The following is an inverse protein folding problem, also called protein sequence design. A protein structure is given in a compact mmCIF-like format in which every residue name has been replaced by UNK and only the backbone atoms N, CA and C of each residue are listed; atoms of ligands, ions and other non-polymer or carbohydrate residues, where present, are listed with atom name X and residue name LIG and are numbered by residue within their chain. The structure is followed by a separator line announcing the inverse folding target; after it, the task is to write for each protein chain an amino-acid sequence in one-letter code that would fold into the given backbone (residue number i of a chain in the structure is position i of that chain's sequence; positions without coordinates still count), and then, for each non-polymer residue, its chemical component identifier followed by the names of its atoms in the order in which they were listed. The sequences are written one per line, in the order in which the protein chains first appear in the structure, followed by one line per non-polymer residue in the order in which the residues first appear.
data_IF_781826244042
#
_entry.id   IF_781826244042
#
_cell.length_a   1.000
_cell.length_b   1.000
_cell.length_c   1.000
_cell.angle_alpha   90.00
_cell.angle_beta   90.00
_cell.angle_gamma   90.00
#
_symmetry.space_group_name_H-M   'P 1'
#
loop_
_entity.id
_entity.type
_entity.pdbx_description
1 polymer ?
#
# COMPACT_ATOMS: atom_id res chain seq x y z
N UNK A 1 34.74 25.75 37.03
CA UNK A 1 34.31 25.38 36.55
C UNK A 1 33.49 24.96 38.03
N UNK A 2 31.86 25.00 38.14
CA UNK A 2 31.11 25.19 39.63
C UNK A 2 31.22 23.92 40.49
N UNK A 3 31.35 23.91 41.12
CA UNK A 3 31.17 22.47 42.14
C UNK A 3 30.27 21.78 41.86
N UNK A 4 29.06 22.20 41.78
CA UNK A 4 27.72 22.00 41.16
C UNK A 4 27.44 21.04 39.87
N UNK A 5 28.52 21.72 38.93
CA UNK A 5 28.35 20.81 37.59
C UNK A 5 29.23 19.54 37.95
N UNK A 6 30.16 19.53 38.26
CA UNK A 6 30.92 17.90 38.57
C UNK A 6 30.05 16.86 39.20
N UNK A 7 29.15 17.51 40.45
CA UNK A 7 28.61 16.47 41.25
C UNK A 7 26.88 15.91 40.44
N UNK A 8 26.79 16.52 39.24
CA UNK A 8 25.40 16.27 37.82
C UNK A 8 26.44 15.45 37.39
N UNK A 9 27.71 15.90 37.05
CA UNK A 9 28.20 14.33 36.13
C UNK A 9 28.73 13.29 36.37
N UNK A 10 29.08 13.31 37.84
CA UNK A 10 29.40 12.00 38.69
C UNK A 10 27.93 11.22 38.92
N UNK A 11 26.70 11.55 38.82
CA UNK A 11 25.46 11.65 38.81
C UNK A 11 25.28 10.31 37.60
N UNK A 12 25.23 11.36 36.50
CA UNK A 12 24.99 10.75 35.53
C UNK A 12 25.66 9.52 35.45
N UNK A 13 26.88 9.54 35.22
CA UNK A 13 28.01 8.31 34.97
C UNK A 13 27.42 7.20 35.91
N UNK A 14 27.22 7.49 37.25
CA UNK A 14 27.06 6.01 38.08
C UNK A 14 25.80 5.66 37.65
N UNK A 15 24.79 6.69 37.13
CA UNK A 15 23.30 5.85 36.65
C UNK A 15 23.40 5.40 34.97
N UNK A 16 24.36 5.50 34.60
CA UNK A 16 24.76 4.96 32.68
C UNK A 16 25.60 4.47 32.59
N UNK A 17 26.89 4.40 33.35
CA UNK A 17 27.53 3.69 33.35
C UNK A 17 28.54 4.70 31.57
N UNK A 18 27.93 5.60 31.27
CA UNK A 18 28.43 6.21 30.19
C UNK A 18 28.58 7.90 30.72
N UNK A 19 30.01 8.03 30.00
CA UNK A 19 30.69 9.78 30.03
C UNK A 19 30.12 11.14 29.03
N UNK A 20 29.17 9.83 28.01
CA UNK A 20 28.68 10.57 26.48
C UNK A 20 27.24 10.51 26.99
N UNK A 21 27.06 11.70 26.28
CA UNK A 21 25.20 11.72 26.44
C UNK A 21 24.52 11.40 24.98
N UNK A 22 25.34 11.48 24.50
CA UNK A 22 25.01 11.11 22.58
C UNK A 22 25.15 9.45 22.38
N UNK A 23 23.92 8.84 22.33
CA UNK A 23 23.42 7.83 21.79
C UNK A 23 23.76 8.10 20.58
N UNK A 24 24.13 7.21 19.81
CA UNK A 24 24.47 7.25 18.28
C UNK A 24 23.10 6.86 17.66
N UNK A 25 22.25 7.94 17.04
CA UNK A 25 20.94 7.43 16.34
C UNK A 25 21.51 6.92 15.06
N UNK A 26 21.72 6.28 14.80
CA UNK A 26 21.63 5.25 13.17
C UNK A 26 20.48 5.03 13.11
N UNK A 27 19.60 6.45 12.89
CA UNK A 27 18.64 6.63 11.79
C UNK A 27 19.17 7.51 10.74
N UNK A 28 19.26 6.27 9.62
CA UNK A 28 19.85 7.03 8.06
C UNK A 28 18.68 7.53 7.28
N UNK A 29 17.97 8.59 8.10
CA UNK A 29 17.32 10.19 7.45
C UNK A 29 18.25 10.62 6.96
N UNK A 30 17.87 10.27 5.28
CA UNK A 30 18.51 11.44 4.25
C UNK A 30 19.01 9.97 2.65
N UNK A 31 18.92 9.13 2.94
CA UNK A 31 19.67 8.40 1.71
C UNK A 31 18.00 8.40 0.48
N UNK A 32 18.13 9.29 -0.41
CA UNK A 32 17.31 9.27 -1.39
C UNK A 32 16.86 8.07 -2.11
N UNK A 33 16.07 7.16 -1.82
CA UNK A 33 15.73 5.70 -1.94
C UNK A 33 15.61 5.79 -3.63
N UNK A 34 16.08 5.81 -4.48
CA UNK A 34 16.49 5.41 -5.47
C UNK A 34 15.05 3.98 -5.92
N UNK A 35 14.29 4.85 -7.30
CA UNK A 35 13.39 4.38 -8.29
C UNK A 35 12.99 3.10 -7.93
N UNK A 36 14.26 2.29 -8.13
CA UNK A 36 14.62 0.72 -8.31
C UNK A 36 14.53 0.02 -6.93
N UNK A 37 15.13 1.22 -6.13
CA UNK A 37 15.44 0.10 -4.43
C UNK A 37 13.36 0.71 -3.76
N UNK A 38 12.70 1.51 -3.69
CA UNK A 38 11.24 1.73 -3.76
C UNK A 38 10.86 0.47 -4.47
N UNK A 39 10.99 -0.06 -5.58
CA UNK A 39 10.34 -1.59 -6.27
C UNK A 39 10.84 -2.63 -5.18
N UNK A 40 12.10 -3.02 -4.86
CA UNK A 40 12.60 -3.54 -4.08
C UNK A 40 11.70 -3.70 -2.81
N UNK A 41 11.78 -2.27 -1.89
CA UNK A 41 11.13 -2.62 -0.57
C UNK A 41 9.81 -2.83 -0.83
N UNK A 42 8.99 -2.63 -1.42
CA UNK A 42 7.66 -2.82 -1.97
C UNK A 42 7.46 -4.54 -2.05
N UNK A 43 8.08 -4.86 -2.97
CA UNK A 43 8.32 -6.28 -3.00
C UNK A 43 8.56 -7.17 -1.93
N UNK A 44 9.69 -7.14 -0.82
CA UNK A 44 10.17 -7.14 0.36
C UNK A 44 8.66 -7.29 1.26
N UNK A 45 8.06 -6.00 1.37
CA UNK A 45 7.08 -6.09 2.07
C UNK A 45 5.96 -6.99 1.55
N UNK A 46 5.76 -7.20 0.24
CA UNK A 46 4.47 -7.87 -0.07
C UNK A 46 4.73 -9.65 0.21
N UNK A 47 6.16 -9.73 0.00
CA UNK A 47 6.88 -11.44 0.76
C UNK A 47 6.45 -11.37 1.67
N UNK A 48 6.75 -10.46 2.78
CA UNK A 48 6.63 -10.87 4.30
C UNK A 48 4.79 -10.69 4.62
N UNK A 49 4.13 -10.13 3.82
CA UNK A 49 2.38 -10.22 4.02
C UNK A 49 2.11 -11.42 3.53
N UNK A 50 2.93 -11.85 2.63
CA UNK A 50 2.57 -12.62 2.07
C UNK A 50 2.71 -14.38 3.25
N UNK A 51 4.10 -14.70 3.35
CA UNK A 51 4.48 -15.31 4.57
C UNK A 51 3.72 -15.25 5.98
N UNK A 52 3.30 -14.45 6.02
CA UNK A 52 2.33 -13.87 7.15
C UNK A 52 1.09 -14.21 7.35
N UNK A 53 0.40 -14.24 6.04
CA UNK A 53 -1.08 -13.63 5.79
C UNK A 53 -1.72 -14.95 5.12
N UNK A 54 -1.02 -15.21 4.04
CA UNK A 54 -1.02 -16.20 3.34
C UNK A 54 -1.92 -15.13 1.94
N UNK A 55 -1.62 -15.60 0.49
CA UNK A 55 -2.49 -14.74 -0.37
C UNK A 55 -3.55 -15.65 -0.78
N UNK A 56 -4.40 -15.09 -1.32
CA UNK A 56 -5.82 -15.89 -1.90
C UNK A 56 -5.62 -15.91 -3.43
N UNK A 57 -4.81 -15.52 -4.25
CA UNK A 57 -4.34 -15.00 -5.91
C UNK A 57 -3.28 -15.85 -5.98
N UNK A 58 -3.03 -16.42 -7.37
CA UNK A 58 -1.94 -17.05 -7.82
C UNK A 58 -0.57 -15.96 -8.41
N UNK A 59 -1.10 -15.14 -8.05
CA UNK A 59 -0.30 -13.75 -8.43
C UNK A 59 1.54 -13.85 -7.98
N UNK A 60 2.10 -13.83 -8.34
CA UNK A 60 3.36 -13.65 -7.89
C UNK A 60 3.39 -11.95 -7.77
N UNK A 61 5.11 -12.12 -6.63
CA UNK A 61 5.38 -10.81 -5.35
C UNK A 61 5.28 -9.50 -6.96
N UNK A 62 5.48 -9.61 -7.81
CA UNK A 62 5.57 -8.42 -8.95
C UNK A 62 4.43 -7.88 -9.17
N UNK A 63 3.45 -8.76 -9.57
CA UNK A 63 2.43 -8.64 -9.39
C UNK A 63 1.54 -7.73 -8.77
N UNK A 64 1.98 -8.29 -7.44
CA UNK A 64 0.94 -7.42 -5.68
C UNK A 64 2.10 -5.72 -5.90
N UNK A 65 3.43 -5.97 -6.63
CA UNK A 65 3.81 -4.50 -6.54
C UNK A 65 3.18 -3.81 -7.03
N UNK A 66 2.53 -4.33 -8.26
CA UNK A 66 1.96 -3.37 -9.62
C UNK A 66 0.40 -3.09 -8.87
N UNK A 67 -0.24 -4.26 -8.12
CA UNK A 67 -1.35 -3.13 -7.33
C UNK A 67 -1.32 -2.74 -6.30
N UNK A 68 -0.32 -2.89 -5.27
CA UNK A 68 -0.25 -1.65 -4.88
C UNK A 68 0.09 0.17 -4.98
N UNK A 69 1.38 -0.03 -5.96
CA UNK A 69 1.45 0.86 -6.74
C UNK A 69 -0.20 1.26 -7.86
N UNK A 70 -0.50 0.83 -8.52
CA UNK A 70 -1.96 1.21 -9.03
C UNK A 70 -2.86 1.77 -7.67
N UNK A 71 -2.90 1.12 -6.65
CA UNK A 71 -3.94 1.38 -5.68
C UNK A 71 -3.44 3.02 -5.23
N UNK A 72 -2.20 3.05 -5.18
CA UNK A 72 -1.32 4.69 -4.30
C UNK A 72 -1.32 5.83 -5.72
N UNK A 73 -1.78 5.11 -6.91
CA UNK A 73 -1.53 6.25 -8.31
C UNK A 73 -3.24 6.45 -8.83
N UNK A 74 -3.96 5.95 -7.39
CA UNK A 74 -5.79 5.96 -7.87
C UNK A 74 -6.49 5.31 -8.97
N UNK A 75 -5.59 4.34 -9.88
CA UNK A 75 -5.99 3.46 -10.90
C UNK A 75 -6.94 2.53 -10.44
N UNK A 76 -8.04 2.14 -11.20
CA UNK A 76 -8.63 1.26 -10.72
C UNK A 76 -8.31 -0.17 -11.04
N UNK A 77 -9.27 -1.04 -10.91
CA UNK A 77 -8.96 -2.45 -10.27
C UNK A 77 -8.49 -3.11 -11.73
N UNK A 78 -9.28 -2.54 -12.71
CA UNK A 78 -9.57 -3.27 -14.28
C UNK A 78 -8.86 -2.62 -15.04
N UNK A 79 -7.82 -1.42 -14.92
CA UNK A 79 -6.76 -0.75 -15.24
C UNK A 79 -5.56 -1.51 -14.80
N UNK A 80 -5.10 -1.93 -13.70
CA UNK A 80 -4.69 -2.69 -13.09
C UNK A 80 -4.41 -4.39 -13.70
N UNK A 81 -5.61 -4.54 -13.47
CA UNK A 81 -5.45 -6.20 -14.23
C UNK A 81 -4.87 -6.04 -15.70
N UNK A 82 -5.53 -4.97 -16.35
CA UNK A 82 -4.38 -4.72 -17.76
C UNK A 82 -3.03 -4.94 -17.57
N UNK A 83 -2.49 -3.57 -16.73
CA UNK A 83 -0.82 -3.67 -16.52
C UNK A 83 -0.39 -5.07 -15.83
N UNK A 84 -1.30 -5.77 -15.32
CA UNK A 84 -0.66 -6.91 -15.34
C UNK A 84 -0.46 -8.21 -16.32
N UNK A 85 -1.17 -8.08 -17.05
CA UNK A 85 -1.74 -9.23 -18.33
C UNK A 85 -0.77 -8.50 -19.16
N UNK A 86 -0.42 -7.15 -19.44
CA UNK A 86 0.54 -6.83 -20.15
C UNK A 86 2.47 -7.46 -19.76
N UNK A 87 2.54 -7.29 -18.27
CA UNK A 87 3.93 -7.93 -17.86
C UNK A 87 4.08 -9.20 -17.92
N UNK A 88 2.74 -10.24 -17.81
CA UNK A 88 2.75 -11.32 -17.96
C UNK A 88 3.41 -11.31 -19.25
N UNK A 89 2.32 -11.12 -20.32
CA UNK A 89 2.97 -11.72 -22.05
C UNK A 89 4.26 -11.10 -22.33
N UNK A 90 5.27 -10.05 -21.03
CA UNK A 90 6.49 -10.22 -21.39
C UNK A 90 7.20 -11.08 -20.98
N UNK A 91 7.14 -12.02 -20.10
CA UNK A 91 7.41 -12.88 -19.45
C UNK A 91 7.44 -14.41 -20.63
N UNK A 92 8.46 -14.72 -20.70
CA UNK A 92 8.68 -15.70 -21.80
C UNK A 92 8.00 -17.58 -21.01
N UNK A 93 6.51 -17.73 -20.72
CA UNK A 93 5.94 -18.78 -20.19
C UNK A 93 6.53 -19.33 -19.13
N UNK A 94 7.29 -18.29 -18.54
CA UNK A 94 7.60 -18.45 -16.62
C UNK A 94 6.78 -18.74 -15.41
N UNK A 95 5.40 -17.69 -16.24
CA UNK A 95 4.23 -17.19 -14.81
C UNK A 95 3.45 -18.71 -14.67
N UNK A 96 3.54 -19.23 -13.93
CA UNK A 96 2.45 -20.38 -13.74
C UNK A 96 0.72 -19.59 -13.54
N UNK A 97 0.09 -18.46 -13.77
CA UNK A 97 -0.71 -17.68 -14.35
C UNK A 97 -1.20 -17.30 -15.57
N UNK A 98 -2.97 -17.58 -16.12
CA UNK A 98 -2.51 -17.64 -17.36
C UNK A 98 -2.74 -15.99 -17.40
N UNK A 99 -2.90 -15.14 -18.54
CA UNK A 99 -3.15 -13.85 -18.33
C UNK A 99 -4.58 -13.65 -18.51
N UNK A 100 -5.61 -14.17 -18.82
CA UNK A 100 -6.48 -14.12 -19.39
C UNK A 100 -7.56 -14.28 -18.07
N UNK A 101 -6.74 -14.88 -16.71
CA UNK A 101 -7.44 -15.22 -15.73
C UNK A 101 -7.31 -14.11 -14.89
N UNK A 102 -6.34 -13.40 -15.18
CA UNK A 102 -6.03 -11.98 -14.26
C UNK A 102 -7.25 -10.62 -14.77
N UNK A 103 -8.03 -10.87 -13.71
CA UNK A 103 -9.30 -9.79 -13.85
C UNK A 103 -9.72 -8.57 -12.84
N UNK A 104 -10.45 -7.31 -12.83
CA UNK A 104 -10.49 -6.33 -11.67
C UNK A 104 -11.13 -7.56 -10.19
N UNK A 105 -11.73 -8.44 -10.18
CA UNK A 105 -11.99 -9.37 -9.01
C UNK A 105 -10.85 -9.84 -8.40
N UNK A 106 -9.82 -10.56 -9.52
CA UNK A 106 -8.23 -10.89 -9.28
C UNK A 106 -7.38 -9.88 -8.16
N UNK A 107 -7.80 -8.90 -8.62
CA UNK A 107 -6.93 -7.27 -8.60
C UNK A 107 -7.39 -7.11 -7.56
N UNK A 108 -9.12 -6.92 -7.14
CA UNK A 108 -9.53 -6.58 -5.87
C UNK A 108 -8.94 -7.46 -4.51
N UNK A 109 -9.00 -9.16 -5.01
CA UNK A 109 -8.97 -10.10 -4.10
C UNK A 109 -6.96 -9.62 -3.65
N UNK A 110 -6.60 -9.45 -4.77
CA UNK A 110 -4.82 -9.30 -4.05
C UNK A 110 -4.44 -7.73 -2.90
N UNK A 111 -5.86 -7.00 -3.75
CA UNK A 111 -5.79 -5.42 -2.71
C UNK A 111 -6.07 -5.99 -1.82
N UNK A 112 -6.80 -6.75 -0.95
CA UNK A 112 -7.65 -6.78 0.40
C UNK A 112 -6.64 -7.78 1.42
N UNK A 113 -5.76 -9.01 0.04
CA UNK A 113 -4.43 -9.33 0.62
C UNK A 113 -3.64 -8.57 1.10
N UNK A 114 -3.17 -7.11 0.49
CA UNK A 114 -2.51 -6.45 1.22
C UNK A 114 -2.61 -5.38 2.01
N UNK A 115 -4.35 -6.00 2.89
CA UNK A 115 -5.09 -4.83 3.77
C UNK A 115 -5.00 -3.21 2.69
N UNK A 116 -5.47 -3.17 1.59
CA UNK A 116 -5.15 -1.84 1.02
C UNK A 116 -7.04 -1.69 0.39
N UNK A 117 -7.75 -1.63 1.78
CA UNK A 117 -9.66 -1.37 1.59
C UNK A 117 -9.49 -0.29 0.75
N UNK A 118 -10.60 -0.33 -0.39
CA UNK A 118 -11.15 1.59 -0.52
C UNK A 118 -12.38 1.61 0.10
N UNK A 119 -12.52 2.69 0.18
CA UNK A 119 -14.05 3.33 0.59
C UNK A 119 -15.22 2.30 -0.68
N UNK A 120 -15.43 2.44 -1.33
CA UNK A 120 -16.12 1.54 -2.35
C UNK A 120 -15.58 -0.04 -2.35
N UNK A 121 -15.02 -0.41 -1.53
CA UNK A 121 -15.51 -1.94 -1.13
C UNK A 121 -16.38 -2.53 0.18
N UNK A 122 -16.56 -0.98 0.79
CA UNK A 122 -17.18 -0.73 2.00
C UNK A 122 -18.77 -0.25 1.69
N UNK A 123 -18.51 0.05 0.81
CA UNK A 123 -20.01 0.84 -0.07
C UNK A 123 -21.12 -0.57 -0.90
N UNK A 124 -21.92 -0.67 -0.01
CA UNK A 124 -22.86 -1.72 -0.11
C UNK A 124 -24.21 -0.93 -1.03
N UNK A 125 -24.38 -1.75 -2.41
CA UNK A 125 -25.27 -0.99 -3.39
C UNK A 125 -26.72 -1.67 -3.07
N UNK A 126 -27.48 -1.03 -3.33
CA UNK A 126 -28.82 -1.68 -3.03
C UNK A 126 -28.77 -3.26 -4.29
N UNK A 127 -29.23 -4.13 -4.14
CA UNK A 127 -29.84 -5.11 -4.95
C UNK A 127 -30.15 -4.72 -6.68
N UNK A 128 -29.96 -5.05 -7.29
CA UNK A 128 -30.36 -4.52 -8.58
C UNK A 128 -29.54 -3.39 -9.68
N UNK A 129 -28.68 -2.58 -8.55
CA UNK A 129 -28.07 -1.55 -9.48
C UNK A 129 -29.05 -0.38 -9.88
N UNK A 130 -29.94 -0.30 -8.73
CA UNK A 130 -31.07 0.41 -8.26
C UNK A 130 -30.55 2.43 -7.68
N UNK A 131 -30.31 2.90 -8.16
CA UNK A 131 -29.44 3.90 -7.37
C UNK A 131 -30.32 4.73 -6.51
N UNK A 132 -31.55 4.59 -6.21
CA UNK A 132 -32.00 4.88 -5.37
C UNK A 132 -32.89 4.32 -4.06
N UNK A 133 -32.23 2.66 -4.18
CA UNK A 133 -32.59 1.59 -3.63
C UNK A 133 -31.70 1.88 -2.09
N UNK A 134 -32.46 1.57 -1.15
CA UNK A 134 -31.69 1.49 0.23
C UNK A 134 -30.77 0.42 0.15
N UNK A 135 -29.50 0.51 0.41
CA UNK A 135 -28.27 -0.86 0.98
C UNK A 135 -29.41 -1.65 2.04
N UNK A 136 -28.98 -2.94 1.83
CA UNK A 136 -29.76 -4.35 2.21
C UNK A 136 -29.24 -4.14 3.64
N UNK A 137 -27.75 -3.69 4.33
CA UNK A 137 -27.60 -3.51 5.19
C UNK A 137 -26.49 -2.69 5.49
N UNK A 138 -26.24 -2.45 6.73
CA UNK A 138 -24.91 -1.28 7.06
C UNK A 138 -23.73 -2.11 7.00
N UNK A 139 -22.93 -1.77 6.86
CA UNK A 139 -21.44 -2.31 6.50
C UNK A 139 -20.74 -2.97 7.87
N UNK A 140 -21.40 -0.93 8.98
CA UNK A 140 -20.76 -1.73 10.38
C UNK A 140 -21.16 -2.97 10.74
N UNK A 141 -22.39 -3.22 10.74
CA UNK A 141 -23.26 -4.35 11.34
C UNK A 141 -22.88 -5.39 11.11
N UNK A 142 -22.13 -5.64 9.25
CA UNK A 142 -22.07 -6.61 9.08
C UNK A 142 -20.10 -6.74 9.81
N UNK A 143 -19.53 -5.89 9.84
CA UNK A 143 -17.90 -5.85 10.69
C UNK A 143 -17.83 -6.28 11.67
N UNK A 144 -19.28 -5.74 12.88
CA UNK A 144 -19.09 -6.10 14.17
C UNK A 144 -19.53 -7.78 14.02
N UNK A 145 -20.69 -7.98 13.21
CA UNK A 145 -21.23 -9.90 13.54
C UNK A 145 -19.69 -10.40 12.99
N UNK A 146 -18.78 -10.06 11.80
CA UNK A 146 -17.30 -10.91 11.93
C UNK A 146 -16.41 -10.52 12.93
N UNK A 147 -16.19 -9.40 14.01
CA UNK A 147 -15.32 -8.97 14.83
C UNK A 147 -15.91 -10.11 15.81
N UNK A 148 -16.99 -10.56 15.92
CA UNK A 148 -17.53 -11.60 16.94
C UNK A 148 -17.85 -12.71 16.83
N UNK A 149 -17.08 -13.34 15.46
CA UNK A 149 -16.69 -14.24 14.75
C UNK A 149 -17.81 -15.45 14.55
N UNK A 150 -18.75 -14.70 13.93
CA UNK A 150 -20.07 -15.24 13.26
C UNK A 150 -19.83 -15.37 12.17
N UNK A 151 -20.49 -16.86 11.82
CA UNK A 151 -20.30 -17.88 10.48
C UNK A 151 -21.10 -16.43 9.16
N UNK A 152 -20.95 -16.72 7.98
CA UNK A 152 -21.64 -15.88 6.79
C UNK A 152 -22.80 -15.98 6.48
N UNK A 153 -23.44 -17.49 6.99
CA UNK A 153 -25.20 -17.70 7.08
C UNK A 153 -25.72 -16.96 8.44
N UNK A 154 -24.34 -17.01 9.56
CA UNK A 154 -25.64 -16.22 10.82
C UNK A 154 -25.51 -14.67 10.35
N UNK A 155 -24.48 -14.44 10.24
CA UNK A 155 -24.31 -13.22 9.62
C UNK A 155 -25.30 -12.60 8.42
N UNK A 156 -26.22 -13.48 7.50
CA UNK A 156 -26.26 -13.33 6.66
C UNK A 156 -28.32 -13.62 7.31
N UNK A 157 -28.46 -14.16 8.20
CA UNK A 157 -29.69 -14.53 9.16
C UNK A 157 -29.93 -13.19 9.92
N UNK A 158 -28.79 -12.85 10.33
CA UNK A 158 -29.29 -11.50 11.38
C UNK A 158 -29.00 -10.14 10.57
N UNK A 159 -28.95 -10.40 9.30
CA UNK A 159 -28.44 -9.00 8.22
C UNK A 159 -30.07 -9.07 7.26
N UNK A 160 -30.73 -9.89 7.55
CA UNK A 160 -31.78 -10.10 6.42
C UNK A 160 -31.15 -10.37 5.09
N UNK A 161 -29.66 -10.76 4.63
CA UNK A 161 -29.33 -10.36 3.39
C UNK A 161 -28.77 -11.84 2.89
N UNK A 162 -28.93 -11.56 1.43
CA UNK A 162 -27.84 -12.52 0.56
C UNK A 162 -26.71 -13.08 1.16
N UNK A 163 -26.69 -14.89 1.21
CA UNK A 163 -24.93 -15.15 2.04
C UNK A 163 -24.27 -14.89 1.03
N UNK A 164 -24.41 -14.58 -0.70
CA UNK A 164 -23.57 -14.65 -1.07
C UNK A 164 -23.04 -12.97 -1.30
N UNK A 165 -24.21 -12.08 -0.99
CA UNK A 165 -23.93 -10.43 -0.87
C UNK A 165 -22.73 -10.54 0.74
N UNK A 166 -22.98 -11.31 1.56
CA UNK A 166 -23.16 -11.27 2.79
C UNK A 166 -20.99 -12.13 2.51
N UNK A 167 -20.88 -12.84 1.85
CA UNK A 167 -19.57 -13.16 1.76
C UNK A 167 -18.68 -12.28 1.13
N UNK A 168 -19.05 -11.51 0.01
CA UNK A 168 -18.61 -10.83 -0.50
C UNK A 168 -17.92 -9.55 0.22
N UNK A 169 -19.11 -8.98 1.50
CA UNK A 169 -18.46 -7.87 1.96
C UNK A 169 -17.82 -8.35 3.67
N UNK A 170 -18.20 -9.73 4.02
CA UNK A 170 -16.98 -10.00 5.19
C UNK A 170 -15.46 -10.30 4.52
N UNK A 171 -15.29 -10.62 3.59
CA UNK A 171 -14.26 -10.98 3.34
C UNK A 171 -13.40 -9.47 3.30
N UNK A 172 -13.85 -8.15 2.85
CA UNK A 172 -13.50 -6.54 3.43
C UNK A 172 -13.20 -6.76 4.77
N UNK A 173 -14.33 -6.68 5.31
CA UNK A 173 -14.55 -6.75 7.04
C UNK A 173 -13.25 -7.60 7.54
N UNK A 174 -12.82 -8.44 7.09
CA UNK A 174 -12.21 -9.45 7.57
C UNK A 174 -10.69 -8.53 7.81
N UNK A 175 -10.44 -8.19 6.16
CA UNK A 175 -9.38 -7.58 5.74
C UNK A 175 -9.17 -6.46 7.09
N UNK A 176 -10.11 -5.48 7.53
CA UNK A 176 -10.63 -4.43 7.81
C UNK A 176 -9.91 -4.82 9.25
N UNK A 177 -10.29 -5.45 9.81
CA UNK A 177 -10.15 -6.13 11.11
C UNK A 177 -8.81 -6.37 11.44
N UNK A 178 -8.35 -7.05 10.51
CA UNK A 178 -6.98 -7.69 10.24
C UNK A 178 -5.90 -6.56 10.27
N UNK A 179 -6.36 -5.23 9.18
CA UNK A 179 -5.26 -4.11 9.08
C UNK A 179 -4.96 -3.16 10.33
N UNK A 180 -6.73 -3.24 11.13
CA UNK A 180 -6.72 -2.68 12.84
C UNK A 180 -6.10 -3.16 13.62
N UNK A 181 -6.34 -4.85 13.44
CA UNK A 181 -4.79 -5.37 14.86
C UNK A 181 -3.65 -5.04 14.55
N UNK A 182 -3.61 -4.73 12.82
CA UNK A 182 -1.79 -4.65 12.74
C UNK A 182 -1.51 -3.40 13.28
N UNK A 183 -2.40 -2.61 13.66
CA UNK A 183 -2.27 -1.11 13.81
C UNK A 183 -2.63 -0.40 12.35
N UNK A 184 -2.58 -0.96 11.23
CA UNK A 184 -2.63 0.00 9.69
C UNK A 184 -0.91 -0.30 10.04
N UNK A 185 0.32 -0.68 10.06
CA UNK A 185 1.62 -0.71 9.57
C UNK A 185 1.88 -1.41 8.25
N UNK A 186 1.08 -2.12 7.67
CA UNK A 186 1.54 -2.09 6.52
C UNK A 186 0.78 -1.29 5.18
N UNK A 187 -0.67 -0.86 5.36
CA UNK A 187 -0.94 0.32 4.75
C UNK A 187 -0.11 1.66 4.85
N UNK A 188 0.68 1.61 6.32
CA UNK A 188 1.18 3.12 6.07
C UNK A 188 2.94 2.56 5.61
N UNK A 189 3.16 1.98 5.92
CA UNK A 189 4.05 1.50 5.39
C UNK A 189 4.38 1.03 3.43
N UNK A 190 3.29 0.49 2.78
CA UNK A 190 3.48 0.93 1.83
C UNK A 190 3.09 2.37 0.96
N UNK A 191 2.32 3.39 2.29
CA UNK A 191 2.82 4.91 1.90
C UNK A 191 3.57 5.23 1.76
N UNK A 192 4.36 5.15 2.89
CA UNK A 192 5.99 5.42 3.35
C UNK A 192 6.55 5.40 1.81
N UNK A 193 6.72 3.73 1.65
CA UNK A 193 7.39 3.52 0.43
C UNK A 193 6.99 3.99 -0.95
N UNK A 194 5.95 4.45 -1.08
CA UNK A 194 5.17 4.83 -2.83
C UNK A 194 4.98 6.16 -2.58
N UNK A 195 4.36 6.88 -1.71
CA UNK A 195 4.42 8.37 -1.79
C UNK A 195 5.36 9.11 -1.50
N UNK A 196 6.27 8.78 -1.16
CA UNK A 196 7.73 9.68 -0.99
C UNK A 196 8.23 9.04 -2.63
N UNK A 197 8.52 7.83 -2.90
CA UNK A 197 8.87 7.49 -4.39
C UNK A 197 8.18 8.46 -5.54
N UNK A 198 6.80 8.41 -5.25
CA UNK A 198 6.10 9.66 -6.49
C UNK A 198 6.74 11.10 -6.47
N UNK A 199 7.11 11.41 -4.94
CA UNK A 199 7.27 13.00 -5.19
C UNK A 199 8.90 13.02 -5.48
N UNK A 200 9.66 12.26 -5.22
CA UNK A 200 11.14 11.78 -6.20
C UNK A 200 11.10 12.12 -7.93
N UNK A 201 10.05 11.05 -7.95
CA UNK A 201 9.73 10.60 -9.45
C UNK A 201 8.93 12.30 -10.30
N UNK A 202 8.21 13.12 -9.76
CA UNK A 202 8.20 14.22 -9.96
C UNK A 202 9.38 15.21 -10.31
N UNK A 203 9.81 15.59 -8.87
CA UNK A 203 11.26 16.52 -9.32
C UNK A 203 12.42 15.50 -10.07
N UNK A 204 12.24 14.29 -10.56
CA UNK A 204 13.58 14.08 -11.38
C UNK A 204 13.16 14.57 -12.86
N UNK A 205 11.79 13.73 -12.80
CA UNK A 205 11.11 14.64 -14.19
C UNK A 205 11.38 16.00 -14.49
N UNK A 206 10.43 16.93 -13.60
CA UNK A 206 11.10 18.49 -13.61
C UNK A 206 12.47 19.04 -13.98
N UNK A 207 13.21 17.93 -13.02
CA UNK A 207 14.64 18.65 -13.38
C UNK A 207 15.39 17.91 -14.90
N UNK A 208 15.02 17.33 -15.63
CA UNK A 208 15.39 16.42 -16.34
C UNK A 208 14.62 17.62 -17.88
N UNK A 209 13.86 18.21 -17.46
CA UNK A 209 12.28 18.50 -18.26
C UNK A 209 12.92 20.44 -18.33
N UNK A 210 13.33 20.73 -17.38
CA UNK A 210 13.87 22.52 -17.02
C UNK A 210 15.27 22.50 -17.73
N UNK A 211 16.29 21.49 -17.13
CA UNK A 211 17.32 21.46 -17.78
C UNK A 211 17.90 20.97 -19.09
N UNK A 212 17.11 20.57 -20.10
CA UNK A 212 17.12 19.83 -21.48
C UNK A 212 16.35 21.90 -22.16
N UNK A 213 15.70 22.47 -21.62
CA UNK A 213 15.37 24.02 -21.69
C UNK A 213 15.76 25.09 -21.90
N UNK A 214 16.78 24.80 -20.79
CA UNK A 214 17.91 25.88 -19.96
C UNK A 214 19.17 26.09 -21.54
N UNK A 215 19.76 24.67 -21.72
CA UNK A 215 20.45 24.50 -22.61
C UNK A 215 20.45 24.77 -24.32
N UNK A 216 19.17 24.67 -24.54
CA UNK A 216 19.32 25.47 -26.07
C UNK A 216 18.12 26.48 -26.38
N UNK A 217 18.25 27.64 -25.35
CA UNK A 217 18.53 29.07 -25.37
C UNK A 217 19.57 29.92 -25.86
N UNK A 218 20.78 29.26 -25.33
CA UNK A 218 22.20 29.95 -25.48
C UNK A 218 22.89 29.61 -26.97
N UNK A 219 22.15 29.01 -28.09
CA UNK A 219 22.96 28.40 -29.13
C UNK A 219 22.38 29.66 -30.20
N UNK A 220 21.23 30.43 -30.07
CA UNK A 220 20.62 31.67 -31.23
C UNK A 220 21.72 32.96 -30.98
N UNK A 221 22.33 33.52 -30.86
CA UNK A 221 22.86 34.75 -30.73
C UNK A 221 24.09 34.89 -31.34
N UNK A 222 23.94 35.93 -32.87
CA UNK A 222 24.84 36.35 -33.27
C UNK A 222 26.01 35.85 -34.25
N UNK A 223 25.53 35.56 -35.53
CA UNK A 223 26.60 35.43 -36.74
C UNK A 223 25.54 36.35 -37.46
N UNK A 224 26.02 37.76 -37.40
CA UNK A 224 25.47 38.71 -38.63
C UNK A 224 25.93 39.11 -39.68
N UNK A 225 25.59 39.11 -40.95
CA UNK A 225 26.01 38.88 -42.08
C UNK A 225 27.12 40.34 -42.82
#
# INVERSE_FOLDING_TARGET
MDEKTAELRDLFVDATGSETVTERQEAERGTLVNRDDAGEGVRELVAAMRERYGFSTPLGDDAYALVARGRFADEDDAAIAAAIRDGLADTDGDSDVDPADVDAETVRKARLDLHLVRESDREIDAPDGDEDGDAPFAYADLKRLTAAGNSIVECAEELDAQPDTVARYAAVARTDIASTRANDRFRDAFRDLLTDADIEGSLASDAREDGLREATEDIETDVSL
#
